data_IF_742481741478
#
_entry.id   IF_742481741478
#
_cell.length_a   1.000
_cell.length_b   1.000
_cell.length_c   1.000
_cell.angle_alpha   90.00
_cell.angle_beta   90.00
_cell.angle_gamma   90.00
#
_symmetry.space_group_name_H-M   'P 1'
#
loop_
_entity.id
_entity.type
_entity.pdbx_description
1 polymer ?
#
# COMPACT_ATOMS: atom_id res chain seq x y z
N UNK A 1 10.76 13.42 -3.58
CA UNK A 1 10.31 12.14 -3.05
C UNK A 1 12.18 11.26 -3.17
N UNK A 2 12.85 11.81 -3.91
CA UNK A 2 14.48 11.24 -3.82
C UNK A 2 14.85 10.90 -2.61
N UNK A 3 14.02 11.38 -1.61
CA UNK A 3 14.48 11.15 -0.14
C UNK A 3 14.25 9.70 0.63
N UNK A 4 13.27 8.58 -0.18
CA UNK A 4 13.01 7.42 -0.05
C UNK A 4 14.08 6.64 -0.29
N UNK A 5 14.48 6.53 -1.63
CA UNK A 5 15.36 6.09 -2.09
C UNK A 5 16.92 6.06 -1.53
N UNK A 6 17.37 6.87 -0.87
CA UNK A 6 18.16 7.53 0.13
C UNK A 6 18.53 6.39 0.73
N UNK A 7 17.17 6.71 1.69
CA UNK A 7 16.54 6.20 2.36
C UNK A 7 16.65 4.88 2.35
N UNK A 8 16.79 3.92 2.05
CA UNK A 8 16.67 2.67 1.10
C UNK A 8 17.96 2.02 1.24
N UNK A 9 19.09 3.12 0.21
CA UNK A 9 20.14 2.71 0.49
C UNK A 9 20.97 2.78 2.28
N UNK A 10 20.91 4.02 2.57
CA UNK A 10 21.19 4.05 3.99
C UNK A 10 21.11 2.84 4.69
N UNK A 11 19.56 2.36 4.55
CA UNK A 11 19.34 1.20 5.34
C UNK A 11 20.20 -0.07 5.14
N UNK A 12 20.04 -0.40 3.64
CA UNK A 12 21.34 -1.56 3.25
C UNK A 12 22.48 -1.21 3.60
N UNK A 13 23.21 -0.51 3.64
CA UNK A 13 24.75 0.20 3.59
C UNK A 13 25.45 0.07 5.11
N UNK A 14 24.14 0.36 5.98
CA UNK A 14 24.49 0.29 7.54
C UNK A 14 24.41 -0.93 8.41
N UNK A 15 23.67 -2.01 7.86
CA UNK A 15 23.42 -3.25 8.40
C UNK A 15 22.32 -2.87 9.22
N UNK A 16 21.56 -1.68 9.55
CA UNK A 16 20.95 -1.05 10.67
C UNK A 16 19.25 -1.35 10.39
N UNK A 17 19.20 -1.70 11.69
CA UNK A 17 18.15 -2.29 13.05
C UNK A 17 16.11 -2.01 12.18
N UNK A 18 15.53 -2.30 13.04
CA UNK A 18 13.85 -2.20 13.02
C UNK A 18 13.60 -1.14 12.81
N UNK A 19 13.94 -0.19 14.11
CA UNK A 19 13.91 1.63 14.03
C UNK A 19 14.00 2.08 12.46
N UNK A 20 14.80 2.11 11.88
CA UNK A 20 14.98 2.47 10.91
C UNK A 20 13.89 1.97 9.20
N UNK A 21 13.78 0.92 9.26
CA UNK A 21 12.08 -0.02 8.44
C UNK A 21 10.61 1.08 8.87
N UNK A 22 10.68 1.57 10.39
CA UNK A 22 9.60 1.60 11.30
C UNK A 22 9.76 3.02 10.55
N UNK A 23 10.70 4.02 10.64
CA UNK A 23 10.08 5.41 9.98
C UNK A 23 9.97 5.55 9.18
N UNK A 24 10.72 4.38 8.12
CA UNK A 24 10.51 4.34 7.09
C UNK A 24 8.96 4.26 6.49
N UNK A 25 8.24 3.45 7.12
CA UNK A 25 6.89 2.68 6.86
C UNK A 25 6.02 4.19 7.50
N UNK A 26 6.22 4.72 8.27
CA UNK A 26 5.68 6.04 9.05
C UNK A 26 5.56 7.04 7.92
N UNK A 27 6.82 7.12 7.04
CA UNK A 27 6.68 8.54 6.46
C UNK A 27 6.27 7.99 5.14
N UNK A 28 5.78 6.71 4.69
CA UNK A 28 4.75 6.62 3.82
C UNK A 28 3.72 6.43 4.17
N UNK A 29 3.21 6.32 5.22
CA UNK A 29 1.54 6.52 6.08
C UNK A 29 1.44 7.36 5.83
N UNK A 30 2.48 8.87 6.22
CA UNK A 30 2.14 10.31 5.99
C UNK A 30 2.10 10.81 4.81
N UNK A 31 3.05 10.54 4.09
CA UNK A 31 2.66 10.67 2.05
C UNK A 31 1.53 10.26 1.68
N UNK A 32 0.88 8.99 2.25
CA UNK A 32 -0.46 8.02 1.48
C UNK A 32 -1.65 9.30 2.02
N UNK A 33 -1.25 9.52 3.57
CA UNK A 33 -2.32 10.36 3.87
C UNK A 33 -2.63 11.92 3.52
N UNK A 34 -0.93 12.66 3.20
CA UNK A 34 -1.14 13.76 2.83
C UNK A 34 -2.11 13.69 1.09
N UNK A 35 -1.80 13.15 0.28
CA UNK A 35 -2.03 12.47 -1.33
C UNK A 35 -3.96 12.04 -1.18
N UNK A 36 -3.97 11.40 -0.23
CA UNK A 36 -5.51 10.99 -0.37
C UNK A 36 -6.33 12.86 0.64
N UNK A 37 -5.70 13.03 1.01
CA UNK A 37 -6.46 14.61 1.12
C UNK A 37 -6.47 15.56 -0.14
N UNK A 38 -5.15 15.42 -0.70
CA UNK A 38 -5.38 16.33 -2.27
C UNK A 38 -6.17 15.05 -3.03
N UNK A 39 -6.33 13.76 -3.34
CA UNK A 39 -7.57 13.62 -3.66
C UNK A 39 -8.78 13.51 -3.67
N UNK A 40 -9.10 13.85 -2.12
CA UNK A 40 -10.46 14.51 -1.81
C UNK A 40 -10.58 15.64 -2.25
N UNK A 41 -9.94 16.31 -1.97
CA UNK A 41 -10.01 17.95 -2.44
C UNK A 41 -10.22 17.83 -3.96
N UNK A 42 -9.33 17.41 -4.61
CA UNK A 42 -9.37 17.35 -6.45
C UNK A 42 -11.30 16.96 -6.92
N UNK A 43 -11.66 16.10 -5.98
CA UNK A 43 -13.36 15.59 -6.13
C UNK A 43 -14.30 16.28 -5.38
N UNK A 44 -14.23 16.87 -4.66
CA UNK A 44 -15.05 18.13 -4.03
C UNK A 44 -14.91 19.14 -4.84
N UNK A 45 -14.50 19.44 -5.37
CA UNK A 45 -14.20 20.57 -6.79
C UNK A 45 -14.41 19.98 -7.74
N UNK A 46 -15.14 18.65 -8.38
CA UNK A 46 -15.37 18.10 -9.67
C UNK A 46 -13.77 18.54 -10.23
N UNK A 47 -12.95 18.45 -9.66
CA UNK A 47 -11.14 18.74 -10.83
C UNK A 47 -11.66 17.51 -11.66
N UNK A 48 -11.13 17.92 -12.77
CA UNK A 48 -10.29 16.23 -13.90
C UNK A 48 -9.22 16.20 -13.76
N UNK A 49 -9.32 14.99 -13.06
CA UNK A 49 -7.71 14.70 -12.88
C UNK A 49 -6.91 14.71 -14.11
N UNK A 50 -5.86 15.76 -13.60
CA UNK A 50 -4.53 16.27 -14.58
C UNK A 50 -3.82 15.21 -14.60
N UNK A 51 -2.79 14.94 -15.93
CA UNK A 51 -1.76 14.13 -16.15
C UNK A 51 -0.29 14.44 -14.82
N UNK A 52 -0.34 15.51 -13.77
CA UNK A 52 0.64 14.97 -13.01
C UNK A 52 -0.08 14.64 -12.17
N UNK A 53 -1.43 14.27 -11.61
CA UNK A 53 -1.62 13.59 -10.53
C UNK A 53 -1.65 11.92 -10.56
N UNK A 54 -1.55 11.91 -11.86
CA UNK A 54 -1.27 10.51 -12.73
C UNK A 54 0.20 10.17 -12.42
N UNK A 55 0.99 10.63 -12.78
CA UNK A 55 2.31 10.73 -12.73
C UNK A 55 2.83 10.64 -11.24
N UNK A 56 2.51 11.28 -10.38
CA UNK A 56 2.59 11.57 -8.63
C UNK A 56 1.93 9.84 -8.31
N UNK A 57 0.67 9.59 -8.70
CA UNK A 57 0.16 8.09 -8.25
C UNK A 57 0.95 6.85 -8.99
N UNK A 58 1.54 6.93 -10.64
CA UNK A 58 2.39 6.11 -10.80
C UNK A 58 3.99 5.80 -10.13
N UNK A 59 4.47 7.21 -10.02
CA UNK A 59 5.88 7.18 -9.04
C UNK A 59 5.74 6.98 -7.90
N UNK A 60 5.14 7.00 -7.15
CA UNK A 60 4.77 6.42 -5.74
C UNK A 60 4.50 5.01 -5.65
N UNK A 61 3.82 4.48 -7.26
CA UNK A 61 3.89 2.79 -6.83
C UNK A 61 5.26 2.38 -7.02
N UNK A 62 6.07 2.88 -8.51
CA UNK A 62 7.27 2.42 -8.53
C UNK A 62 8.15 2.48 -7.67
N UNK A 63 8.03 3.31 -6.52
CA UNK A 63 9.08 3.54 -5.23
C UNK A 63 8.34 2.46 -4.40
N UNK A 64 7.13 2.23 -4.19
CA UNK A 64 6.60 1.62 -3.35
C UNK A 64 7.44 -0.45 -3.22
N UNK A 65 7.58 -0.45 -5.05
CA UNK A 65 7.22 -1.57 -5.24
C UNK A 65 9.31 -2.17 -4.86
N UNK A 66 9.69 -1.29 -5.04
CA UNK A 66 11.05 -1.53 -4.59
C UNK A 66 11.47 -1.49 -3.31
N UNK A 67 10.63 -0.76 -2.50
CA UNK A 67 10.34 -0.74 -0.86
C UNK A 67 10.01 -2.02 -0.72
N UNK A 68 8.59 -2.70 -1.11
CA UNK A 68 7.98 -3.78 -0.44
C UNK A 68 8.84 -4.95 -1.08
N UNK A 69 9.86 -4.95 -2.25
CA UNK A 69 10.91 -5.85 -2.93
C UNK A 69 11.62 -5.81 -1.39
N UNK A 70 12.21 -4.44 -0.97
CA UNK A 70 13.46 -4.58 0.12
C UNK A 70 12.72 -5.29 1.04
N UNK A 71 11.86 -5.03 1.75
CA UNK A 71 11.26 -5.78 3.05
C UNK A 71 11.09 -7.53 2.83
N UNK A 72 10.41 -7.53 1.20
CA UNK A 72 10.57 -9.20 1.08
C UNK A 72 11.35 -9.96 1.53
N UNK A 73 12.89 -9.46 0.47
CA UNK A 73 13.95 -9.93 0.93
C UNK A 73 14.77 -10.17 2.17
N UNK A 74 14.69 -8.99 3.47
CA UNK A 74 14.67 -9.01 4.87
C UNK A 74 14.11 -9.75 5.43
N UNK A 75 13.04 -10.50 5.24
CA UNK A 75 11.84 -11.25 5.55
C UNK A 75 12.39 -12.68 5.40
N UNK A 76 12.70 -13.04 4.14
CA UNK A 76 13.11 -14.17 3.75
C UNK A 76 14.21 -15.20 4.67
N UNK A 77 14.97 -13.75 5.88
CA UNK A 77 16.20 -14.49 6.58
C UNK A 77 15.43 -13.75 7.62
N UNK A 78 14.72 -13.37 7.82
CA UNK A 78 13.86 -12.75 9.61
C UNK A 78 12.79 -13.01 9.57
N UNK A 79 12.12 -13.78 10.52
CA UNK A 79 10.54 -14.02 10.53
C UNK A 79 9.87 -12.79 11.01
N UNK A 80 11.03 -12.29 11.75
CA UNK A 80 10.51 -10.85 12.49
C UNK A 80 10.33 -9.38 12.04
N UNK A 81 10.72 -9.74 10.71
CA UNK A 81 10.45 -8.35 9.33
C UNK A 81 8.98 -9.27 8.62
N UNK A 82 7.85 -10.18 8.94
CA UNK A 82 6.82 -9.93 8.69
C UNK A 82 5.94 -9.32 8.65
N UNK A 83 5.96 -8.78 10.14
CA UNK A 83 5.05 -7.75 10.22
C UNK A 83 5.30 -6.39 9.89
N UNK A 84 6.38 -5.96 8.82
CA UNK A 84 6.85 -5.12 7.56
C UNK A 84 6.35 -5.13 6.83
N UNK A 85 6.10 -6.23 6.18
CA UNK A 85 5.88 -7.03 5.06
C UNK A 85 4.34 -6.72 5.26
N UNK A 86 3.00 -6.65 6.66
CA UNK A 86 2.16 -6.63 6.75
C UNK A 86 1.72 -5.00 6.63
N UNK A 87 2.64 -4.39 7.73
CA UNK A 87 2.08 -2.85 7.45
C UNK A 87 2.51 -2.65 5.83
N UNK A 88 3.53 -2.85 5.02
CA UNK A 88 3.41 -2.04 4.00
C UNK A 88 2.47 -2.30 3.07
N UNK A 89 2.14 -3.33 2.65
CA UNK A 89 0.96 -4.26 2.06
C UNK A 89 -0.04 -3.21 2.47
N UNK A 90 -0.56 -3.06 3.89
CA UNK A 90 -1.59 -2.17 3.85
C UNK A 90 -1.55 -0.19 3.53
N UNK A 91 -0.21 0.07 3.88
CA UNK A 91 -0.18 1.33 3.29
C UNK A 91 -0.39 1.39 1.65
N UNK A 92 -0.29 0.08 1.43
CA UNK A 92 -0.04 0.04 -0.12
C UNK A 92 -1.65 0.25 -0.76
N UNK A 93 -2.18 -0.98 -0.18
CA UNK A 93 -3.76 -0.91 -0.48
C UNK A 93 -4.25 0.50 0.03
N UNK A 94 -3.83 1.46 0.93
CA UNK A 94 -4.52 2.32 1.73
C UNK A 94 -4.36 3.69 0.90
N UNK A 95 -3.17 3.63 0.10
CA UNK A 95 -2.55 4.43 -1.23
C UNK A 95 -3.77 3.81 -2.52
N UNK A 96 -4.02 3.16 -2.95
CA UNK A 96 -4.73 2.89 -4.13
C UNK A 96 -6.11 3.37 -4.17
N UNK A 97 -6.64 2.58 -2.92
CA UNK A 97 -8.14 3.26 -2.31
C UNK A 97 -8.37 4.13 -3.36
N UNK A 98 -8.13 5.52 -2.49
CA UNK A 98 -9.01 6.71 -2.89
C UNK A 98 -8.40 7.16 -4.44
N UNK A 99 -7.31 6.69 -4.86
CA UNK A 99 -6.94 7.12 -5.77
C UNK A 99 -7.71 6.38 -7.22
N UNK A 100 -8.54 4.96 -6.68
CA UNK A 100 -9.09 4.45 -8.08
C UNK A 100 -10.55 4.40 -7.49
N UNK A 101 -10.88 4.26 -5.79
CA UNK A 101 -12.47 4.50 -5.78
C UNK A 101 -13.07 5.73 -6.02
N UNK A 102 -12.27 7.22 -5.63
CA UNK A 102 -12.95 8.59 -5.96
C UNK A 102 -13.11 8.87 -7.05
N UNK A 103 -11.88 8.11 -8.02
CA UNK A 103 -12.05 8.88 -9.92
C UNK A 103 -13.45 8.29 -10.65
N UNK A 104 -13.79 9.04 -11.45
CA UNK A 104 -14.39 8.60 -12.34
C UNK A 104 -14.44 7.36 -12.89
N UNK A 105 -15.05 6.98 -13.76
CA UNK A 105 -15.01 5.17 -14.11
C UNK A 105 -13.89 5.48 -15.78
N UNK A 106 -14.20 6.37 -16.43
CA UNK A 106 -13.73 7.10 -17.31
C UNK A 106 -11.63 7.03 -17.08
N UNK A 107 -12.04 7.98 -15.90
CA UNK A 107 -10.50 8.38 -15.48
C UNK A 107 -10.01 7.17 -14.96
N UNK A 108 -10.44 6.02 -14.24
CA UNK A 108 -10.19 4.87 -13.82
C UNK A 108 -9.49 3.99 -14.86
N UNK A 109 -10.06 3.81 -16.69
CA UNK A 109 -10.05 3.27 -17.60
C UNK A 109 -9.01 3.48 -18.13
N UNK A 110 -8.40 5.12 -17.87
CA UNK A 110 -7.46 6.12 -18.17
C UNK A 110 -6.23 5.33 -17.72
N UNK A 111 -6.23 4.79 -16.45
CA UNK A 111 -4.99 4.86 -16.08
C UNK A 111 -4.02 4.17 -16.77
N UNK A 112 -2.91 4.29 -16.50
CA UNK A 112 -1.79 3.98 -16.85
C UNK A 112 -1.29 2.30 -16.57
N UNK A 113 -1.04 1.19 -17.35
CA UNK A 113 -0.17 0.56 -16.47
C UNK A 113 -1.16 -0.24 -15.26
N UNK A 114 -2.29 -0.89 -16.08
CA UNK A 114 -3.46 -1.48 -14.83
C UNK A 114 -2.81 -2.75 -14.54
N UNK A 115 -2.08 -3.18 -15.20
CA UNK A 115 -1.38 -4.61 -14.71
C UNK A 115 -0.50 -4.46 -13.64
N UNK A 116 0.65 -3.08 -12.99
CA UNK A 116 0.77 -2.87 -11.85
C UNK A 116 -0.01 -2.87 -10.87
N UNK A 117 -1.10 -2.18 -11.32
CA UNK A 117 -1.67 -1.49 -9.96
C UNK A 117 -2.64 -3.07 -9.92
N UNK A 118 -3.12 -3.90 -10.67
CA UNK A 118 -3.26 -5.19 -10.42
C UNK A 118 -2.86 -5.96 -9.52
N UNK A 119 -1.43 -6.16 -9.65
CA UNK A 119 -0.45 -6.40 -8.75
C UNK A 119 0.01 -6.38 -7.85
N UNK A 120 -0.25 -4.95 -7.18
CA UNK A 120 -0.16 -4.53 -6.02
C UNK A 120 -1.30 -4.57 -5.25
N UNK A 121 -2.53 -5.02 -5.72
CA UNK A 121 -3.88 -5.41 -5.25
C UNK A 121 -3.59 -6.95 -4.89
N UNK A 122 -3.11 -7.66 -5.91
CA UNK A 122 -3.25 -9.26 -5.78
C UNK A 122 -2.09 -9.26 -4.33
N UNK A 123 -0.61 -8.06 -4.20
CA UNK A 123 0.17 -8.85 -3.17
C UNK A 123 -0.38 -8.54 -1.63
N UNK A 124 -1.43 -7.75 -1.45
CA UNK A 124 -2.22 -7.46 -0.14
C UNK A 124 -2.91 -8.61 -0.19
N UNK A 125 -3.78 -9.10 -1.33
CA UNK A 125 -5.02 -10.51 -1.25
C UNK A 125 -4.22 -11.61 -0.53
N UNK A 126 -2.95 -11.72 -1.51
CA UNK A 126 -2.23 -13.18 -0.99
C UNK A 126 -1.19 -12.90 0.70
N UNK A 127 -1.18 -11.49 1.23
CA UNK A 127 -0.96 -11.71 2.27
C UNK A 127 -2.38 -12.14 3.24
N UNK A 128 -3.30 -11.41 3.01
CA UNK A 128 -4.40 -11.52 3.85
C UNK A 128 -5.21 -12.84 4.01
N UNK A 129 -4.75 -13.73 2.70
CA UNK A 129 -4.88 -15.30 2.85
C UNK A 129 -3.83 -15.67 3.91
N UNK A 130 -2.22 -15.33 3.83
CA UNK A 130 -1.60 -15.65 4.37
C UNK A 130 -2.00 -15.32 6.18
N UNK A 131 -2.46 -13.81 6.48
CA UNK A 131 -2.77 -13.76 7.64
C UNK A 131 -3.90 -14.82 8.64
N UNK A 132 -4.98 -14.92 7.50
CA UNK A 132 -6.31 -15.91 7.93
C UNK A 132 -5.29 -17.66 8.17
N UNK A 133 -4.02 -17.99 7.51
CA UNK A 133 -3.61 -19.06 8.03
C UNK A 133 -3.21 -19.23 9.54
N UNK A 134 -3.27 -17.80 10.27
CA UNK A 134 -2.98 -17.91 11.72
C UNK A 134 -1.97 -18.01 11.95
N UNK A 135 -0.67 -17.02 11.09
CA UNK A 135 0.89 -16.79 11.38
C UNK A 135 0.66 -15.71 12.72
N UNK A 136 2.12 -16.24 13.12
CA UNK A 136 2.90 -15.06 14.15
C UNK A 136 2.43 -13.75 14.33
N UNK A 137 2.51 -12.96 13.63
CA UNK A 137 1.90 -11.89 12.93
C UNK A 137 0.90 -11.54 13.49
N UNK A 138 -0.21 -12.60 12.82
CA UNK A 138 -1.69 -12.27 12.93
C UNK A 138 -2.11 -12.72 14.50
N UNK A 139 -1.44 -13.62 15.24
CA UNK A 139 -1.54 -13.98 16.28
C UNK A 139 -1.27 -12.69 17.09
N UNK A 140 0.07 -11.89 17.41
CA UNK A 140 0.14 -10.87 17.58
C UNK A 140 -1.01 -9.69 17.93
N UNK A 141 -1.28 -9.70 16.80
CA UNK A 141 -2.45 -8.82 15.96
C UNK A 141 -3.25 -8.73 16.49
N UNK A 142 -4.15 -10.23 16.73
CA UNK A 142 -5.26 -10.20 17.67
C UNK A 142 -5.41 -10.34 18.68
N UNK A 143 -4.00 -10.65 19.96
CA UNK A 143 -3.51 -10.43 20.94
C UNK A 143 -3.89 -9.01 21.87
N UNK A 144 -3.21 -8.43 20.44
CA UNK A 144 -3.32 -6.67 20.83
C UNK A 144 -4.32 -5.81 21.09
N UNK A 145 -5.48 -5.99 19.73
CA UNK A 145 -6.54 -5.66 19.20
C UNK A 145 -7.73 -6.33 19.38
N UNK A 146 -7.86 -7.40 19.58
CA UNK A 146 -8.72 -8.53 20.05
C UNK A 146 -9.26 -8.47 18.35
N UNK A 147 -11.09 -8.34 18.62
CA UNK A 147 -11.72 -8.27 17.56
C UNK A 147 -11.60 -7.51 17.09
N UNK A 148 -11.65 -6.11 17.26
CA UNK A 148 -10.92 -5.02 16.31
C UNK A 148 -10.03 -5.39 14.91
N UNK A 149 -9.10 -6.33 15.10
CA UNK A 149 -7.97 -6.52 14.15
C UNK A 149 -9.08 -7.30 13.14
N UNK A 150 -9.39 -8.43 13.46
CA UNK A 150 -10.39 -8.98 12.39
C UNK A 150 -11.18 -7.88 11.49
N UNK A 151 -11.75 -6.96 12.59
CA UNK A 151 -12.69 -5.79 11.74
C UNK A 151 -12.18 -5.17 10.88
N UNK A 152 -10.80 -4.59 11.37
CA UNK A 152 -10.12 -4.10 10.59
C UNK A 152 -9.38 -5.04 9.27
N UNK A 153 -8.86 -6.00 9.31
CA UNK A 153 -8.46 -6.80 7.84
C UNK A 153 -9.93 -6.74 7.61
N UNK A 154 -10.94 -7.40 7.43
CA UNK A 154 -12.07 -7.36 7.13
C UNK A 154 -12.43 -5.97 5.94
N UNK A 155 -12.25 -5.08 7.08
CA UNK A 155 -12.84 -3.60 5.88
C UNK A 155 -11.81 -3.10 4.90
N UNK A 156 -10.76 -3.93 5.21
CA UNK A 156 -9.31 -3.55 4.18
C UNK A 156 -9.60 -5.04 2.78
N UNK A 157 -9.56 -6.10 3.19
CA UNK A 157 -10.62 -6.78 1.80
C UNK A 157 -11.51 -6.46 1.24
N UNK A 158 -12.53 -5.92 2.19
CA UNK A 158 -13.80 -5.42 1.07
C UNK A 158 -13.33 -3.93 0.47
N UNK A 159 -12.19 -2.81 0.80
CA UNK A 159 -11.69 -1.91 0.30
C UNK A 159 -11.20 -2.23 -1.44
N UNK A 160 -10.26 -3.34 -1.06
CA UNK A 160 -9.39 -4.51 -2.22
C UNK A 160 -10.61 -4.99 -2.56
N UNK A 161 -11.84 -5.76 -2.97
CA UNK A 161 -12.80 -5.96 -3.91
C UNK A 161 -13.61 -5.04 -4.53
N UNK A 162 -13.65 -3.57 -4.10
CA UNK A 162 -14.29 -2.60 -4.47
C UNK A 162 -13.11 -2.02 -5.66
N UNK A 163 -12.11 -2.10 -5.08
CA UNK A 163 -11.41 -1.62 -6.00
C UNK A 163 -11.08 -2.20 -7.25
N UNK A 164 -11.01 -4.08 -7.21
CA UNK A 164 -10.67 -4.90 -7.72
C UNK A 164 -12.03 -4.81 -8.67
N UNK A 165 -13.32 -4.46 -8.37
CA UNK A 165 -14.36 -4.43 -9.02
C UNK A 165 -14.32 -3.33 -10.32
N UNK A 166 -13.80 -1.96 -9.89
CA UNK A 166 -13.68 -1.02 -10.87
C UNK A 166 -13.19 -1.09 -11.35
N UNK A 167 -11.85 -1.62 -11.30
CA UNK A 167 -11.01 -1.62 -12.51
C UNK A 167 -10.63 -2.53 -13.22
N UNK A 168 -12.25 -3.80 -13.15
CA UNK A 168 -12.27 -4.75 -13.94
C UNK A 168 -13.59 -4.39 -15.05
N UNK A 169 -14.02 -3.48 -14.90
CA UNK A 169 -15.15 -2.56 -15.56
C UNK A 169 -14.00 -1.66 -16.34
N UNK A 170 -13.22 -2.09 -16.80
CA UNK A 170 -12.49 -1.34 -17.79
C UNK A 170 -11.74 -2.23 -18.67
N UNK A 171 -12.01 -3.69 -18.53
CA UNK A 171 -11.67 -4.89 -19.46
C UNK A 171 -12.69 -4.53 -21.07
#
# INVERSE_FOLDING_TARGET
MIIFEIDLLASSFVGLSEWYLQAFLSKSRIYVEYFNIYIGYQEYYESTYAPENINMFMEFLDKNQKISFFINKLALKNEEFERYIVQQSMIQLLFVFPAIYFLSQEQVCALPDKEKISNVLMQFFDLYQKLQGENKTYKIGKERQGDTFDKNLKGLLNLHNIIKDKLNECQ
#
